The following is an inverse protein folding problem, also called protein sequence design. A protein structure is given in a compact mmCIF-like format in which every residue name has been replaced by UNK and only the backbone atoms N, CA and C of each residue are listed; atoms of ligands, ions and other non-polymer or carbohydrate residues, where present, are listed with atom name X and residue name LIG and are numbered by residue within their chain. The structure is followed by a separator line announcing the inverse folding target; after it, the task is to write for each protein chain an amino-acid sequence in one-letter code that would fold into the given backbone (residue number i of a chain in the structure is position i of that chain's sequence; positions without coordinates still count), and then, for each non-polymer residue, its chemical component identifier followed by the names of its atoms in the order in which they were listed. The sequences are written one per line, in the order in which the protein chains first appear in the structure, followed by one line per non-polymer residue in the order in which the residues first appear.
data_IF_856698188438
#
_entry.id   IF_856698188438
#
_cell.length_a   1.000
_cell.length_b   1.000
_cell.length_c   1.000
_cell.angle_alpha   90.00
_cell.angle_beta   90.00
_cell.angle_gamma   90.00
#
_symmetry.space_group_name_H-M   'P 1'
#
loop_
_entity.id
_entity.type
_entity.pdbx_description
1 polymer ?
#
# COMPACT_ATOMS: atom_id res chain seq x y z
N UNK A 1 -30.43 20.15 8.60
CA UNK A 1 -29.59 19.60 8.67
C UNK A 1 -28.61 19.62 7.54
N UNK A 2 -27.64 20.36 7.30
CA UNK A 2 -26.84 20.12 5.47
C UNK A 2 -26.60 18.55 5.59
N UNK A 3 -26.67 18.30 4.41
CA UNK A 3 -26.23 16.99 3.69
C UNK A 3 -24.07 16.70 3.71
N UNK A 4 -23.37 17.82 3.95
CA UNK A 4 -22.12 18.19 4.40
C UNK A 4 -21.78 17.57 5.70
N UNK A 5 -22.98 18.02 6.85
CA UNK A 5 -22.20 17.66 8.20
C UNK A 5 -22.79 15.98 8.34
N UNK A 6 -23.76 15.01 7.70
CA UNK A 6 -23.88 14.23 7.43
C UNK A 6 -23.01 13.15 7.38
N UNK A 7 -22.09 13.71 6.07
CA UNK A 7 -21.03 13.43 5.30
C UNK A 7 -19.95 13.15 6.24
N UNK A 8 -19.61 14.18 6.82
CA UNK A 8 -18.40 14.71 7.68
C UNK A 8 -18.25 13.72 8.87
N UNK A 9 -19.84 13.74 9.38
CA UNK A 9 -20.41 12.78 10.16
C UNK A 9 -19.40 11.12 10.50
N UNK A 10 -20.46 10.89 9.25
CA UNK A 10 -19.97 9.68 8.73
C UNK A 10 -18.77 9.19 8.54
N UNK A 11 -17.60 10.10 7.77
CA UNK A 11 -16.43 10.21 7.79
C UNK A 11 -15.69 10.16 8.76
N UNK A 12 -16.09 10.53 9.96
CA UNK A 12 -15.27 10.56 11.43
C UNK A 12 -15.51 9.30 12.01
N UNK A 13 -16.40 8.76 11.72
CA UNK A 13 -16.97 7.62 12.72
C UNK A 13 -16.40 6.68 11.61
N UNK A 14 -16.14 6.45 10.61
CA UNK A 14 -15.15 5.77 9.85
C UNK A 14 -14.17 5.79 10.56
N UNK A 15 -13.34 6.97 10.52
CA UNK A 15 -11.84 6.73 10.81
C UNK A 15 -11.84 6.12 12.68
N UNK A 16 -12.60 7.08 13.38
CA UNK A 16 -12.80 6.03 14.17
C UNK A 16 -12.99 5.01 14.87
N UNK A 17 -13.75 4.10 14.08
CA UNK A 17 -14.10 2.68 14.11
C UNK A 17 -12.28 2.13 13.51
N UNK A 18 -11.68 2.38 12.37
CA UNK A 18 -10.92 2.36 12.14
C UNK A 18 -9.64 2.21 12.96
N UNK A 19 -9.48 3.31 13.46
CA UNK A 19 -8.26 3.48 14.66
C UNK A 19 -8.31 2.30 15.82
N UNK A 20 -9.75 2.22 16.22
CA UNK A 20 -9.71 0.86 17.08
C UNK A 20 -9.63 -0.32 16.61
N UNK A 21 -9.87 -1.06 15.40
CA UNK A 21 -9.84 -2.15 14.34
C UNK A 21 -8.46 -2.50 14.40
N UNK A 22 -7.75 -1.62 14.10
CA UNK A 22 -6.31 -1.43 14.23
C UNK A 22 -5.84 -1.73 15.40
N UNK A 23 -6.43 -1.01 16.40
CA UNK A 23 -5.38 -1.21 17.58
C UNK A 23 -5.82 -2.14 18.51
N UNK A 24 -7.09 -2.93 18.46
CA UNK A 24 -7.74 -4.49 18.46
C UNK A 24 -7.08 -5.58 17.77
N UNK A 25 -6.53 -5.14 16.91
CA UNK A 25 -5.86 -6.21 15.66
C UNK A 25 -3.89 -6.48 16.62
N UNK A 26 -3.77 -5.01 16.86
CA UNK A 26 -2.40 -5.11 17.95
C UNK A 26 -2.27 -6.02 18.76
N UNK A 27 -3.42 -6.56 19.74
CA UNK A 27 -3.63 -7.12 20.48
C UNK A 27 -3.74 -8.90 20.17
N UNK A 28 -4.07 -9.24 18.38
CA UNK A 28 -4.35 -10.34 18.42
C UNK A 28 -2.98 -11.18 18.39
N UNK A 29 -3.79 -12.52 18.30
CA UNK A 29 -1.88 -13.32 18.20
C UNK A 29 -1.98 -12.87 16.92
N UNK A 30 -0.07 -13.08 16.88
CA UNK A 30 0.04 -12.87 14.96
C UNK A 30 0.38 -14.08 14.32
N UNK A 31 -0.30 -14.24 13.01
CA UNK A 31 -0.21 -15.42 12.57
C UNK A 31 1.20 -15.91 12.38
N UNK A 32 1.14 -17.32 12.44
CA UNK A 32 2.40 -18.35 12.72
C UNK A 32 3.04 -18.06 11.10
N UNK A 33 1.99 -18.39 10.00
CA UNK A 33 2.30 -18.22 8.51
C UNK A 33 1.06 -18.73 7.68
N UNK A 34 1.13 -19.28 6.80
CA UNK A 34 0.12 -19.30 5.43
C UNK A 34 -0.10 -20.81 5.45
N UNK A 35 -1.49 -21.01 5.73
CA UNK A 35 -2.00 -22.71 5.57
C UNK A 35 -1.65 -22.57 4.19
N UNK A 36 -1.98 -21.70 2.96
CA UNK A 36 -1.04 -22.28 1.43
C UNK A 36 -0.94 -20.80 0.90
N UNK A 37 -0.04 -21.40 -0.13
CA UNK A 37 0.89 -20.17 -1.39
C UNK A 37 -0.12 -19.49 -1.59
N UNK A 38 -0.40 -17.98 -1.12
CA UNK A 38 -1.47 -17.30 -2.26
C UNK A 38 -0.76 -16.95 -3.31
N UNK A 39 -1.53 -17.34 -4.76
CA UNK A 39 -0.54 -16.86 -5.93
C UNK A 39 -1.21 -15.51 -6.79
N UNK A 40 -0.34 -14.50 -7.19
CA UNK A 40 -1.04 -13.78 -7.65
C UNK A 40 -1.96 -13.92 -8.60
N UNK A 41 -2.92 -13.33 -8.83
CA UNK A 41 -4.43 -13.29 -9.98
C UNK A 41 -3.20 -11.81 -10.92
N UNK A 42 -3.19 -11.09 -10.41
CA UNK A 42 -2.20 -9.97 -11.82
C UNK A 42 -1.55 -10.22 -11.82
N UNK A 43 -0.68 -10.28 -13.17
CA UNK A 43 0.29 -9.88 -13.54
C UNK A 43 1.25 -8.46 -13.31
N UNK A 44 1.92 -7.98 -12.86
CA UNK A 44 2.39 -7.01 -13.01
C UNK A 44 3.37 -6.44 -14.37
N UNK A 45 3.74 -5.32 -14.61
CA UNK A 45 4.57 -4.99 -15.40
C UNK A 45 6.25 -4.91 -14.84
N UNK A 46 7.14 -5.86 -15.42
CA UNK A 46 8.32 -5.74 -14.50
C UNK A 46 9.19 -4.64 -15.32
N UNK A 47 8.48 -3.74 -16.62
CA UNK A 47 9.49 -2.48 -16.88
C UNK A 47 9.27 -1.39 -15.92
N UNK A 48 7.64 -1.37 -15.99
CA UNK A 48 7.19 -0.44 -14.61
C UNK A 48 7.85 -0.38 -13.22
N UNK A 49 8.10 -1.87 -12.71
CA UNK A 49 8.41 -2.14 -11.97
C UNK A 49 10.07 -1.55 -11.74
N UNK A 50 11.16 -1.98 -12.68
CA UNK A 50 12.32 -1.24 -12.59
C UNK A 50 12.37 0.01 -12.36
N UNK A 51 11.37 0.95 -13.64
CA UNK A 51 11.31 2.28 -13.39
C UNK A 51 10.97 2.79 -12.11
N UNK A 52 10.24 2.09 -11.46
CA UNK A 52 9.90 2.69 -10.57
C UNK A 52 11.08 2.38 -8.77
N UNK A 53 11.22 1.34 -8.93
CA UNK A 53 12.70 1.04 -8.35
C UNK A 53 13.84 1.95 -8.75
N UNK A 54 14.23 2.42 -9.59
CA UNK A 54 15.04 4.27 -9.99
C UNK A 54 14.38 5.38 -10.04
N UNK A 55 13.20 5.30 -9.35
CA UNK A 55 12.72 6.58 -8.72
C UNK A 55 11.66 7.49 -9.65
N UNK A 56 11.74 6.50 -11.17
CA UNK A 56 10.16 6.81 -11.92
C UNK A 56 9.36 6.31 -11.81
N UNK A 57 8.05 7.61 -11.35
CA UNK A 57 7.13 7.37 -10.78
C UNK A 57 6.00 7.18 -11.80
N UNK A 58 4.98 6.47 -12.31
CA UNK A 58 3.85 6.29 -13.25
C UNK A 58 2.64 5.90 -12.83
N UNK A 59 1.70 6.92 -11.94
CA UNK A 59 0.36 6.49 -11.84
C UNK A 59 -0.72 8.30 -11.87
N UNK A 60 -1.87 7.04 -12.37
CA UNK A 60 -2.88 7.21 -13.12
C UNK A 60 -2.93 8.61 -13.88
N UNK A 61 -2.05 8.40 -15.05
CA UNK A 61 -0.72 9.30 -16.06
C UNK A 61 0.00 9.49 -15.96
N UNK A 62 0.24 10.20 -14.28
CA UNK A 62 1.28 11.55 -14.24
C UNK A 62 2.69 10.34 -13.97
N UNK A 63 3.80 11.26 -14.45
CA UNK A 63 4.96 10.68 -14.49
C UNK A 63 5.16 11.96 -13.51
N UNK A 64 6.11 10.95 -12.29
CA UNK A 64 7.22 11.90 -11.34
C UNK A 64 8.49 11.08 -11.32
N UNK A 65 9.79 11.96 -11.34
CA UNK A 65 10.63 11.39 -11.37
C UNK A 65 11.64 11.81 -10.15
N UNK A 66 11.92 11.18 -9.41
CA UNK A 66 12.03 11.04 -7.56
C UNK A 66 12.94 10.37 -6.86
N UNK A 67 14.23 9.92 -7.53
CA UNK A 67 15.27 8.55 -7.31
C UNK A 67 15.47 8.39 -5.68
N UNK A 68 15.67 9.75 -5.25
CA UNK A 68 16.50 9.33 -3.67
C UNK A 68 15.00 9.62 -3.01
N UNK A 69 13.52 9.61 -3.26
CA UNK A 69 12.40 10.58 -2.45
C UNK A 69 11.17 8.84 -2.08
N UNK A 70 11.23 8.88 -0.86
CA UNK A 70 10.05 7.67 -0.78
C UNK A 70 8.67 8.17 -0.98
N UNK A 71 7.79 7.13 -1.67
CA UNK A 71 6.73 7.02 -2.75
C UNK A 71 6.09 7.79 -1.59
N UNK A 72 5.84 7.83 -0.18
CA UNK A 72 4.74 8.44 0.76
C UNK A 72 4.72 10.18 1.02
N UNK A 73 6.28 10.80 0.62
CA UNK A 73 6.79 11.76 1.11
C UNK A 73 6.67 12.71 -0.07
N UNK A 74 6.26 12.26 -1.43
CA UNK A 74 6.27 12.98 -2.46
C UNK A 74 5.00 13.97 -2.42
N UNK A 75 5.20 14.92 -3.21
CA UNK A 75 3.71 15.76 -3.51
C UNK A 75 2.66 15.35 -4.35
N UNK A 76 1.57 15.20 -3.72
CA UNK A 76 0.47 14.19 -4.25
C UNK A 76 -0.31 15.02 -5.26
N UNK A 77 -0.16 14.63 -6.63
CA UNK A 77 -0.55 15.92 -7.78
C UNK A 77 -2.33 15.97 -7.57
N UNK A 78 -2.52 14.78 -6.85
CA UNK A 78 -4.53 14.57 -7.57
C UNK A 78 -4.92 13.56 -6.52
N UNK A 79 -6.51 13.22 -6.18
CA UNK A 79 -6.75 12.22 -5.83
C UNK A 79 -6.39 10.78 -6.09
N UNK A 80 -6.80 10.79 -8.01
CA UNK A 80 -6.74 9.76 -8.55
C UNK A 80 -5.00 8.79 -8.40
N UNK A 81 -4.29 10.17 -8.55
CA UNK A 81 -3.09 9.58 -7.86
C UNK A 81 -2.94 8.94 -6.24
N UNK A 82 -3.49 9.73 -5.46
CA UNK A 82 -3.46 8.68 -4.24
C UNK A 82 -4.37 7.95 -4.26
N UNK A 83 -5.13 7.97 -4.93
CA UNK A 83 -5.78 6.24 -5.27
C UNK A 83 -5.29 4.97 -5.55
N UNK A 84 -4.54 5.66 -6.64
CA UNK A 84 -3.66 4.46 -7.39
C UNK A 84 -2.52 4.33 -6.32
N UNK A 85 -1.82 4.94 -5.81
CA UNK A 85 -0.85 4.34 -4.91
C UNK A 85 -1.53 3.88 -3.40
N UNK A 86 -2.83 4.73 -2.82
CA UNK A 86 -3.38 3.66 -1.90
C UNK A 86 -3.50 2.17 -2.13
N UNK A 87 -3.58 2.02 -3.14
CA UNK A 87 -4.61 0.87 -3.58
C UNK A 87 -3.04 -0.54 -3.58
N UNK A 88 -1.81 0.19 -3.69
CA UNK A 88 -0.94 -0.76 -4.12
C UNK A 88 -0.60 -1.70 -5.04
N UNK A 89 -0.91 -1.02 -5.85
CA UNK A 89 -0.81 -1.59 -7.38
C UNK A 89 0.20 -2.14 -7.99
N UNK A 90 1.30 -0.40 -7.20
CA UNK A 90 2.92 -0.92 -7.67
C UNK A 90 3.57 -1.67 -7.31
N UNK A 91 2.95 -2.60 -6.02
CA UNK A 91 3.80 -3.95 -5.43
C UNK A 91 3.46 -5.26 -6.78
N UNK A 92 2.63 -5.02 -7.60
CA UNK A 92 2.15 -5.93 -8.40
C UNK A 92 3.42 -5.70 -9.98
N UNK A 93 3.65 -4.79 -10.24
CA UNK A 93 5.03 -4.54 -11.29
C UNK A 93 6.35 -4.29 -10.31
N UNK A 94 6.48 -4.12 -8.97
CA UNK A 94 7.64 -4.42 -8.31
C UNK A 94 7.35 -6.05 -8.22
N UNK A 95 7.27 -6.66 -8.24
CA UNK A 95 7.34 -7.98 -7.67
C UNK A 95 6.89 -8.96 -9.10
N UNK A 96 6.72 -8.41 -10.55
CA UNK A 96 7.28 -8.42 -11.89
C UNK A 96 8.60 -8.12 -12.10
N UNK A 97 9.12 -7.30 -11.59
CA UNK A 97 10.52 -6.77 -11.64
C UNK A 97 11.23 -7.95 -10.84
N UNK A 98 10.97 -8.32 -10.08
CA UNK A 98 11.76 -9.73 -9.27
C UNK A 98 12.94 -9.60 -8.78
N UNK A 99 13.67 -8.15 -9.18
CA UNK A 99 15.32 -7.96 -8.58
C UNK A 99 15.47 -7.52 -7.30
N UNK A 100 16.74 -7.60 -6.92
CA UNK A 100 16.96 -7.22 -5.40
C UNK A 100 16.58 -5.72 -4.97
N UNK A 101 16.65 -5.12 -6.16
CA UNK A 101 16.42 -3.26 -6.12
C UNK A 101 14.91 -3.44 -6.01
N UNK A 102 13.86 -3.78 -6.93
CA UNK A 102 12.48 -3.53 -6.60
C UNK A 102 11.95 -4.28 -5.37
N UNK A 103 12.30 -5.29 -4.91
CA UNK A 103 12.19 -5.80 -3.51
C UNK A 103 12.47 -5.09 -2.32
N UNK A 104 13.74 -4.08 -2.23
CA UNK A 104 13.89 -3.21 -1.48
C UNK A 104 13.12 -2.12 -1.45
N UNK A 105 12.88 -1.90 -2.57
CA UNK A 105 11.51 -0.71 -2.57
C UNK A 105 10.51 -1.03 -2.24
N UNK A 106 9.98 -2.44 -2.68
CA UNK A 106 8.72 -2.53 -2.27
C UNK A 106 8.66 -2.93 -0.45
N UNK A 107 9.55 -3.43 -0.03
CA UNK A 107 9.97 -3.64 1.23
C UNK A 107 9.81 -1.93 2.08
N UNK A 108 10.56 -0.82 1.92
CA UNK A 108 10.89 0.04 1.96
C UNK A 108 8.95 0.83 1.92
N UNK A 109 8.57 0.47 0.92
CA UNK A 109 7.37 1.52 0.51
C UNK A 109 6.01 1.13 1.53
N UNK A 110 6.43 -0.71 1.83
CA UNK A 110 4.95 -1.07 3.13
C UNK A 110 5.60 -0.53 4.02
N UNK A 111 6.95 -1.04 4.43
CA UNK A 111 6.88 -0.72 6.36
C UNK A 111 6.62 0.46 6.36
N UNK A 112 7.11 1.76 5.44
CA UNK A 112 6.75 3.07 5.82
C UNK A 112 5.38 3.69 5.68
N UNK A 113 4.47 2.99 4.70
CA UNK A 113 3.14 3.12 4.44
C UNK A 113 2.52 2.06 5.79
N UNK A 114 2.71 1.26 6.89
CA UNK A 114 2.46 0.96 7.95
C UNK A 114 2.97 1.70 8.96
N UNK A 115 3.54 2.27 8.99
CA UNK A 115 4.31 3.69 9.98
C UNK A 115 3.87 4.65 10.19
N UNK A 116 3.08 5.33 8.55
CA UNK A 116 2.42 6.76 8.22
C UNK A 116 0.99 5.94 9.02
N UNK A 117 0.50 5.03 8.02
CA UNK A 117 -0.78 5.08 8.31
C UNK A 117 -1.60 3.64 9.20
N UNK A 118 -0.85 2.93 9.67
CA UNK A 118 -1.00 1.65 10.38
C UNK A 118 -2.18 2.04 11.34
N UNK A 119 -2.00 2.52 11.89
CA UNK A 119 -2.93 3.68 12.80
C UNK A 119 -4.35 3.97 12.78
N UNK A 120 -4.83 3.21 11.66
CA UNK A 120 -6.20 3.90 11.22
C UNK A 120 -6.64 5.23 10.26
N UNK A 121 -5.71 5.77 10.08
CA UNK A 121 -5.88 7.32 10.06
C UNK A 121 -5.45 7.00 8.16
N UNK A 122 -5.86 8.88 7.12
CA UNK A 122 -5.14 8.84 6.05
C UNK A 122 -5.81 8.27 5.05
N UNK A 123 -5.86 8.51 3.49
CA UNK A 123 -6.20 8.28 2.62
C UNK A 123 -6.68 7.25 2.28
N UNK A 124 -5.87 6.26 2.90
CA UNK A 124 -5.58 4.81 2.33
C UNK A 124 -7.00 3.57 2.96
N UNK A 125 -7.47 4.22 4.06
CA UNK A 125 -8.70 3.89 4.57
C UNK A 125 -9.99 3.96 4.61
N UNK A 126 -10.14 3.95 3.21
CA UNK A 126 -12.02 3.28 2.67
C UNK A 126 -11.62 1.36 2.84
N UNK A 127 -12.46 1.38 2.47
CA UNK A 127 -13.02 -0.33 2.46
C UNK A 127 -12.66 -0.81 1.03
N UNK A 128 -12.92 -0.37 -0.15
CA UNK A 128 -12.48 -0.59 -1.33
C UNK A 128 -10.48 -0.42 -1.37
N UNK A 129 -9.92 0.67 -1.10
CA UNK A 129 -8.36 0.70 -0.82
C UNK A 129 -7.53 -0.32 0.13
N UNK A 130 -8.60 -0.30 1.18
CA UNK A 130 -8.20 -1.64 2.18
C UNK A 130 -8.28 -2.80 1.99
N UNK A 131 -9.11 -2.63 0.89
CA UNK A 131 -9.36 -4.43 0.65
C UNK A 131 -8.35 -4.88 -0.67
N UNK A 132 -7.52 -3.68 -1.65
CA UNK A 132 -7.07 -3.72 -2.67
C UNK A 132 -5.72 -3.96 -2.14
N UNK A 133 -5.17 -3.21 -0.77
CA UNK A 133 -4.27 -3.06 -0.09
C UNK A 133 -3.79 -4.74 0.44
N UNK A 134 -4.97 -4.85 1.29
CA UNK A 134 -4.74 -6.57 1.70
C UNK A 134 -4.15 -7.70 0.91
N UNK A 135 -5.35 -7.56 -0.35
CA UNK A 135 -5.47 -8.94 -1.54
C UNK A 135 -3.89 -8.81 -1.79
N UNK A 136 -3.05 -7.62 -2.22
CA UNK A 136 -1.90 -7.31 -2.55
C UNK A 136 -0.41 -7.68 -1.59
N UNK A 137 -0.59 -7.36 -0.63
CA UNK A 137 0.18 -7.79 0.46
C UNK A 137 0.09 -9.31 0.48
N UNK A 138 -0.91 -10.13 0.50
CA UNK A 138 -1.22 -11.35 0.78
C UNK A 138 -0.53 -12.08 -0.68
N UNK A 139 -0.83 -11.78 -1.80
CA UNK A 139 -0.46 -12.60 -3.07
C UNK A 139 1.17 -12.23 -3.34
N UNK A 140 1.88 -11.00 -2.52
CA UNK A 140 3.20 -11.10 -2.83
C UNK A 140 4.00 -10.94 -1.32
N UNK A 141 3.19 -11.61 -0.23
CA UNK A 141 3.77 -11.80 1.30
C UNK A 141 5.15 -12.32 1.66
N UNK A 142 5.85 -13.57 0.43
CA UNK A 142 6.40 -14.22 0.12
C UNK A 142 7.76 -13.21 -0.70
N UNK A 143 7.59 -12.54 -1.32
CA UNK A 143 8.06 -11.26 -1.96
C UNK A 143 8.84 -10.88 -1.35
N UNK A 144 7.83 -9.95 -0.20
CA UNK A 144 8.17 -8.68 0.86
C UNK A 144 8.95 -9.59 2.10
N UNK A 145 8.54 -10.64 2.23
CA UNK A 145 8.97 -11.22 3.41
C UNK A 145 10.18 -11.83 3.31
N UNK A 146 11.16 -11.62 1.92
CA UNK A 146 12.40 -12.41 1.69
C UNK A 146 13.27 -12.01 2.35
N UNK A 147 14.68 -12.62 2.72
CA UNK A 147 15.88 -11.77 3.43
C UNK A 147 15.50 -11.12 4.26
N UNK A 148 14.27 -11.02 5.29
CA UNK A 148 14.40 -10.51 6.37
C UNK A 148 14.61 -11.04 7.54
N UNK A 149 15.45 -12.29 7.13
CA UNK A 149 15.60 -13.10 8.30
C UNK A 149 17.68 -12.94 9.00
N UNK A 150 17.95 -12.00 8.62
CA UNK A 150 19.65 -11.68 9.00
C UNK A 150 18.82 -10.29 10.39
#
# INVERSE_FOLDING_TARGET
MSMIMLENCRYYITVLRNRIAARLSMLAKPPIGFVSQPEPRSIGDPARGRQMATGTLLFAGQSITAPDTNLWDIPVPDNDFTTAIQGCKWLDDLAAAGDGKARKTAQIWVWRWIKKYGRGGGPGWTPELAGQRLIRWLHHALFLLRGQDQ
#
